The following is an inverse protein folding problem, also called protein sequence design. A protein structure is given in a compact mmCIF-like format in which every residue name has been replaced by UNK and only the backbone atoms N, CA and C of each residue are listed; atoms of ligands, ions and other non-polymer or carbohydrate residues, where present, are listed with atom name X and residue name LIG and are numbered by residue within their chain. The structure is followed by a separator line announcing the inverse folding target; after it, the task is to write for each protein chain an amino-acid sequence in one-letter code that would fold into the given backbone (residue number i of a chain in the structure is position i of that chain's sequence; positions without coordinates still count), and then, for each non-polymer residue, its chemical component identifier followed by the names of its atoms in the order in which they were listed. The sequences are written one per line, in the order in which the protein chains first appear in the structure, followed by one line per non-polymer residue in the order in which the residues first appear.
data_IF_165092897278
#
_entry.id   IF_165092897278
#
_cell.length_a   1.000
_cell.length_b   1.000
_cell.length_c   1.000
_cell.angle_alpha   90.00
_cell.angle_beta   90.00
_cell.angle_gamma   90.00
#
_symmetry.space_group_name_H-M   'P 1'
#
loop_
_entity.id
_entity.type
_entity.pdbx_description
1 polymer ?
#
# COMPACT_ATOMS: atom_id res chain seq x y z
N UNK A 1 -14.66 13.85 -15.07
CA UNK A 1 -14.12 14.67 -13.72
C UNK A 1 -12.40 14.23 -13.40
N UNK A 2 -11.68 14.47 -14.25
CA UNK A 2 -10.08 14.00 -14.07
C UNK A 2 -9.70 14.32 -12.57
N UNK A 3 -10.42 15.39 -11.49
CA UNK A 3 -10.28 15.32 -10.36
C UNK A 3 -10.46 14.29 -9.29
N UNK A 4 -11.60 13.70 -10.04
CA UNK A 4 -12.20 12.32 -8.93
C UNK A 4 -10.96 11.15 -9.30
N UNK A 5 -10.09 10.52 -10.34
CA UNK A 5 -9.23 9.99 -10.69
C UNK A 5 -7.89 10.22 -9.51
N UNK A 6 -7.67 11.39 -10.13
CA UNK A 6 -6.92 12.47 -9.26
C UNK A 6 -7.09 11.75 -7.77
N UNK A 7 -7.86 12.40 -7.30
CA UNK A 7 -8.30 12.05 -5.40
C UNK A 7 -8.26 11.07 -4.86
N UNK A 8 -8.87 10.14 -5.59
CA UNK A 8 -8.39 8.26 -5.06
C UNK A 8 -7.07 8.47 -5.40
N UNK A 9 -6.56 8.65 -6.10
CA UNK A 9 -4.83 8.21 -6.06
C UNK A 9 -3.95 9.17 -5.37
N UNK A 10 -4.39 10.38 -4.69
CA UNK A 10 -3.51 11.58 -4.10
C UNK A 10 -4.52 10.65 -2.25
N UNK A 11 -5.47 9.86 -2.35
CA UNK A 11 -5.93 9.44 -0.87
C UNK A 11 -4.64 8.05 -0.75
N UNK A 12 -4.16 7.08 -1.86
CA UNK A 12 -3.84 6.16 -1.56
C UNK A 12 -2.23 6.52 -1.13
N UNK A 13 -1.95 7.67 -2.13
CA UNK A 13 -0.64 7.90 -1.87
C UNK A 13 -0.08 8.41 -0.15
N UNK A 14 -1.26 9.48 0.26
CA UNK A 14 -1.20 9.89 1.65
C UNK A 14 -1.15 8.71 2.57
N UNK A 15 -2.04 7.43 2.32
CA UNK A 15 -2.36 6.00 2.94
C UNK A 15 -0.65 5.52 2.80
N UNK A 16 0.00 5.61 1.81
CA UNK A 16 1.42 4.63 1.74
C UNK A 16 2.53 5.55 2.10
N UNK A 17 2.47 6.89 2.07
CA UNK A 17 3.19 7.90 2.89
C UNK A 17 3.37 7.86 4.17
N UNK A 18 1.96 7.64 5.17
CA UNK A 18 1.83 7.80 6.61
C UNK A 18 2.54 6.46 6.74
N UNK A 19 1.89 4.98 5.98
CA UNK A 19 2.22 3.73 6.47
C UNK A 19 3.95 3.66 6.14
N UNK A 20 4.57 3.95 5.27
CA UNK A 20 6.38 4.81 4.97
C UNK A 20 6.51 5.42 6.16
N UNK A 21 6.42 6.28 6.73
CA UNK A 21 6.69 7.22 7.55
C UNK A 21 6.82 6.36 8.87
N UNK A 22 5.47 5.20 9.16
CA UNK A 22 5.85 4.72 10.42
C UNK A 22 6.60 3.46 10.16
N UNK A 23 7.06 2.66 8.99
CA UNK A 23 8.01 2.41 8.87
C UNK A 23 9.32 2.48 9.10
N UNK A 24 9.77 3.95 8.78
CA UNK A 24 10.98 4.27 8.48
C UNK A 24 11.09 4.83 10.28
N UNK A 25 9.94 5.05 10.66
CA UNK A 25 10.14 5.83 12.04
C UNK A 25 10.82 4.44 13.12
N UNK A 26 10.54 3.54 12.60
CA UNK A 26 10.69 1.97 12.98
C UNK A 26 12.11 1.94 13.03
N UNK A 27 12.76 1.57 11.96
CA UNK A 27 14.01 1.45 11.37
C UNK A 27 14.53 2.07 12.11
N UNK A 28 14.62 3.32 12.19
CA UNK A 28 15.07 3.99 12.96
C UNK A 28 15.17 4.24 14.76
N UNK A 29 14.42 3.77 15.12
CA UNK A 29 14.31 3.37 16.48
C UNK A 29 14.56 1.76 16.97
N UNK A 30 14.71 1.10 16.28
CA UNK A 30 14.75 -0.52 16.47
C UNK A 30 16.32 -0.66 15.72
N UNK A 31 16.46 -0.37 14.51
CA UNK A 31 17.50 -0.71 13.57
C UNK A 31 16.70 -1.44 12.25
N UNK A 32 17.23 -1.70 10.93
CA UNK A 32 16.43 -2.66 9.90
C UNK A 32 16.30 -3.54 10.13
N UNK A 33 15.37 -4.57 9.74
CA UNK A 33 15.28 -5.84 10.01
C UNK A 33 14.62 -6.12 11.53
N UNK A 34 13.98 -5.00 12.57
CA UNK A 34 13.48 -5.46 13.66
C UNK A 34 12.38 -6.48 13.57
N UNK A 35 12.13 -7.19 15.00
CA UNK A 35 11.22 -7.43 15.21
C UNK A 35 9.49 -7.40 15.33
N UNK A 36 9.75 -5.91 15.08
CA UNK A 36 8.25 -5.27 15.61
C UNK A 36 8.06 -5.51 16.94
N UNK A 37 8.42 -6.31 17.62
CA UNK A 37 8.38 -6.71 19.29
C UNK A 37 7.18 -7.95 19.47
N UNK A 38 7.76 -8.81 18.13
CA UNK A 38 7.30 -9.90 18.53
C UNK A 38 8.07 -10.88 18.77
N UNK A 39 9.77 -10.59 18.93
CA UNK A 39 10.15 -11.59 19.51
C UNK A 39 10.83 -13.08 18.41
N UNK A 40 10.66 -14.09 19.46
CA UNK A 40 10.98 -15.56 18.09
C UNK A 40 10.31 -15.86 17.21
N UNK A 41 9.09 -15.09 17.18
CA UNK A 41 7.56 -15.34 16.60
C UNK A 41 7.42 -14.50 15.00
N UNK A 42 8.54 -13.57 15.09
CA UNK A 42 9.46 -12.67 13.96
C UNK A 42 10.52 -13.54 12.96
N UNK A 43 9.50 -14.31 12.38
CA UNK A 43 10.75 -15.08 11.03
C UNK A 43 11.41 -14.17 10.49
N UNK A 44 12.13 -14.45 10.11
CA UNK A 44 13.64 -13.27 8.97
C UNK A 44 12.63 -13.02 7.79
N UNK A 45 11.73 -13.86 7.16
CA UNK A 45 11.10 -13.26 5.64
C UNK A 45 9.77 -12.04 6.83
N UNK A 46 9.51 -12.06 7.32
CA UNK A 46 8.68 -11.17 7.66
C UNK A 46 9.41 -9.65 8.16
N UNK A 47 10.20 -9.69 8.54
CA UNK A 47 11.50 -8.66 9.38
C UNK A 47 11.72 -8.39 8.09
N UNK A 48 12.37 -8.74 6.32
CA UNK A 48 12.63 -8.27 5.35
C UNK A 48 11.43 -8.23 4.52
N UNK A 49 10.11 -8.19 4.65
CA UNK A 49 9.00 -7.64 4.49
C UNK A 49 8.44 -6.53 5.37
N UNK A 50 8.57 -6.25 6.26
CA UNK A 50 8.43 -4.90 6.49
C UNK A 50 9.21 -3.98 6.54
N UNK A 51 10.21 -3.98 6.67
CA UNK A 51 11.89 -3.48 5.99
C UNK A 51 11.46 -3.20 4.13
N UNK A 52 10.95 -4.34 4.12
CA UNK A 52 11.14 -3.85 2.13
C UNK A 52 9.54 -2.96 1.56
N UNK A 53 8.69 -2.23 3.00
CA UNK A 53 7.36 -1.16 2.82
C UNK A 53 8.00 -0.16 2.65
N UNK A 54 9.36 0.36 3.03
CA UNK A 54 10.04 1.27 3.33
C UNK A 54 10.35 1.80 2.08
N UNK A 55 10.33 0.96 1.08
CA UNK A 55 10.90 1.34 -0.30
C UNK A 55 9.67 0.95 -1.14
N UNK A 56 8.61 0.08 -1.10
CA UNK A 56 7.82 -0.28 -2.01
C UNK A 56 6.53 0.69 -1.92
N UNK A 57 6.34 1.42 -0.86
CA UNK A 57 5.37 2.20 -0.23
C UNK A 57 5.99 3.41 -1.06
N UNK A 58 7.23 4.21 -1.28
CA UNK A 58 6.91 5.46 -1.86
C UNK A 58 7.20 4.82 -3.43
N UNK A 59 7.60 4.08 -4.07
CA UNK A 59 7.82 3.40 -4.92
C UNK A 59 6.11 3.26 -5.90
N UNK A 60 5.78 2.95 -4.81
CA UNK A 60 3.59 2.70 -5.32
C UNK A 60 3.35 4.49 -5.35
N UNK A 61 3.63 5.53 -4.52
CA UNK A 61 3.40 6.63 -4.87
C UNK A 61 3.60 7.03 -5.66
N UNK A 62 4.75 7.18 -6.20
CA UNK A 62 5.70 7.87 -7.55
C UNK A 62 4.69 6.79 -8.55
N UNK A 63 4.66 6.01 -8.91
CA UNK A 63 3.81 4.92 -9.84
C UNK A 63 2.41 5.77 -9.90
N UNK A 64 2.18 5.48 -9.09
CA UNK A 64 0.15 6.33 -8.87
C UNK A 64 0.35 7.80 -10.00
N UNK A 65 1.63 8.43 -9.87
CA UNK A 65 1.61 9.87 -10.30
C UNK A 65 2.04 9.95 -11.93
N UNK A 66 2.84 8.67 -11.97
CA UNK A 66 3.63 8.42 -13.65
C UNK A 66 3.39 7.74 -14.04
N UNK A 67 2.78 6.34 -13.65
CA UNK A 67 2.13 5.53 -14.62
C UNK A 67 0.57 4.94 -13.36
N UNK A 68 0.02 5.41 -13.46
CA UNK A 68 -0.96 5.16 -12.88
C UNK A 68 -1.37 4.03 -12.62
N UNK A 69 -1.82 3.00 -13.56
CA UNK A 69 -2.02 1.76 -14.05
C UNK A 69 -0.91 0.63 -12.95
N UNK A 70 0.57 1.05 -13.46
CA UNK A 70 1.40 -0.14 -12.28
C UNK A 70 1.24 0.59 -11.11
N UNK A 71 0.74 1.92 -10.62
CA UNK A 71 0.60 2.55 -9.07
C UNK A 71 -0.49 1.79 -8.35
N UNK A 72 -1.61 1.70 -9.10
CA UNK A 72 -2.68 1.15 -8.69
C UNK A 72 -2.51 -0.56 -8.66
N UNK A 73 -1.68 -1.44 -9.21
CA UNK A 73 -1.58 -2.43 -9.00
C UNK A 73 -0.77 -2.64 -8.17
N UNK A 74 0.46 -1.88 -8.12
CA UNK A 74 1.52 -2.00 -6.82
C UNK A 74 0.72 -1.70 -5.61
N UNK A 75 -0.28 -0.64 -5.50
CA UNK A 75 -1.18 -0.51 -3.98
C UNK A 75 -1.72 -1.34 -3.43
N UNK A 76 -2.39 -2.25 -4.98
CA UNK A 76 -3.56 -3.51 -3.91
C UNK A 76 -2.31 -4.33 -3.62
N UNK A 77 -1.51 -4.72 -4.49
CA UNK A 77 -0.67 -5.76 -3.83
C UNK A 77 0.19 -5.69 -2.86
N UNK A 78 1.01 -4.28 -2.36
CA UNK A 78 1.54 -4.20 -1.21
C UNK A 78 0.82 -4.31 0.12
N UNK A 79 -1.02 -3.42 -0.18
CA UNK A 79 -1.92 -3.77 1.15
C UNK A 79 -2.74 -5.20 1.17
N UNK A 80 -2.83 -6.08 0.06
CA UNK A 80 -3.31 -7.10 0.05
C UNK A 80 -2.49 -7.89 0.75
N UNK A 81 -0.97 -7.92 0.68
CA UNK A 81 0.11 -8.58 1.04
C UNK A 81 0.36 -8.28 2.79
N UNK A 82 0.38 -6.86 2.84
CA UNK A 82 0.23 -6.28 3.90
C UNK A 82 -0.92 -6.95 5.72
N UNK A 83 -2.14 -6.63 4.82
CA UNK A 83 -3.10 -7.25 5.86
C UNK A 83 -3.11 -9.11 5.84
N UNK A 84 -2.74 -9.57 4.56
CA UNK A 84 -2.44 -10.96 4.87
C UNK A 84 -1.37 -10.94 5.89
N UNK A 85 -0.60 -10.78 5.69
CA UNK A 85 1.24 -10.75 6.80
C UNK A 85 0.89 -10.33 8.45
N UNK A 86 0.08 -9.33 8.37
CA UNK A 86 -0.48 -8.70 9.46
C UNK A 86 -1.77 -9.42 10.03
N UNK A 87 -2.30 -10.15 9.56
CA UNK A 87 -3.72 -10.82 9.93
C UNK A 87 -2.71 -11.95 10.95
N UNK A 88 -2.04 -12.84 10.46
CA UNK A 88 -1.08 -14.00 11.27
C UNK A 88 -0.79 -13.07 12.40
N UNK A 89 0.14 -12.26 12.34
CA UNK A 89 0.65 -11.74 13.86
C UNK A 89 -0.13 -10.94 14.49
N UNK A 90 -1.43 -10.80 14.30
CA UNK A 90 -2.88 -10.18 15.06
C UNK A 90 -3.33 -11.48 15.41
N UNK A 91 -3.35 -12.47 14.86
CA UNK A 91 -4.18 -13.63 15.24
C UNK A 91 -3.17 -14.42 16.41
N UNK A 92 -2.08 -14.28 16.49
CA UNK A 92 -1.01 -14.73 17.31
C UNK A 92 -0.96 -13.76 18.69
N UNK A 93 -1.40 -12.75 18.58
CA UNK A 93 -1.59 -11.78 20.07
C UNK A 93 -2.58 -11.17 20.19
N UNK A 94 -3.76 -11.18 19.63
CA UNK A 94 -5.15 -11.05 19.86
C UNK A 94 -5.17 -9.77 19.70
N UNK A 95 -4.63 -9.09 18.73
CA UNK A 95 -5.00 -8.00 18.57
C UNK A 95 -5.31 -6.96 17.23
N UNK A 96 -6.74 -7.95 17.04
CA UNK A 96 -8.02 -7.35 16.25
C UNK A 96 -8.38 -5.63 16.27
N UNK A 97 -8.29 -5.33 17.16
CA UNK A 97 -8.56 -4.08 17.33
C UNK A 97 -7.32 -3.06 17.49
N UNK A 98 -6.44 -2.95 17.14
CA UNK A 98 -5.42 -2.16 16.98
C UNK A 98 -5.22 -1.20 16.26
N UNK A 99 -5.15 0.07 16.19
CA UNK A 99 -5.13 1.01 15.27
C UNK A 99 -4.11 0.79 13.63
N UNK A 100 -3.28 0.64 14.37
CA UNK A 100 -2.30 0.02 12.96
C UNK A 100 -2.86 -1.26 11.98
N UNK A 101 -3.76 -1.90 12.60
CA UNK A 101 -4.37 -3.35 12.00
C UNK A 101 -5.53 -2.57 11.26
N UNK A 102 -6.30 -1.78 12.11
CA UNK A 102 -7.96 -1.50 11.54
C UNK A 102 -7.70 -0.31 10.58
N UNK A 103 -6.45 0.11 10.34
CA UNK A 103 -6.12 1.47 9.22
C UNK A 103 -5.53 0.78 8.01
N UNK A 104 -5.31 -0.57 7.72
CA UNK A 104 -4.36 -1.29 6.81
C UNK A 104 -5.99 -2.12 5.76
N UNK A 105 -6.46 -1.99 7.30
CA UNK A 105 -7.85 -3.28 6.57
C UNK A 105 -9.05 -1.69 6.07
N UNK A 106 -8.87 -1.27 6.35
CA UNK A 106 -9.45 0.25 6.01
C UNK A 106 -8.97 0.69 4.71
N UNK A 107 -7.92 0.54 4.62
CA UNK A 107 -7.33 0.97 3.27
C UNK A 107 -7.29 -0.15 2.34
N UNK A 108 -7.27 -1.20 2.41
CA UNK A 108 -7.54 -2.33 1.67
C UNK A 108 -8.99 -2.32 0.78
N UNK A 109 -9.97 -2.18 1.58
CA UNK A 109 -11.51 -1.84 1.59
C UNK A 109 -11.47 -0.82 0.46
N UNK A 110 -10.72 0.98 1.06
CA UNK A 110 -10.65 1.51 0.12
C UNK A 110 -10.19 1.38 -1.46
N UNK A 111 -8.99 0.19 -1.63
CA UNK A 111 -7.83 0.01 -2.54
C UNK A 111 -9.34 -0.73 -3.25
N UNK A 112 -9.42 -1.66 -2.79
CA UNK A 112 -10.49 -2.73 -3.58
C UNK A 112 -12.08 -1.86 -4.10
N UNK A 113 -12.67 -0.97 -3.69
CA UNK A 113 -13.74 -0.14 -4.10
C UNK A 113 -13.27 0.59 -5.01
N UNK A 114 -12.32 1.83 -4.73
CA UNK A 114 -11.87 2.92 -5.62
C UNK A 114 -11.07 2.48 -6.70
N UNK A 115 -10.42 1.18 -6.50
CA UNK A 115 -9.46 0.72 -7.93
C UNK A 115 -9.86 0.96 -9.34
N UNK A 116 -11.47 0.24 -9.59
CA UNK A 116 -12.12 0.28 -10.48
C UNK A 116 -12.32 1.77 -11.32
N UNK A 117 -12.83 2.57 -10.35
CA UNK A 117 -13.10 3.42 -10.92
C UNK A 117 -12.10 4.73 -11.40
N UNK A 118 -10.66 4.82 -10.62
CA UNK A 118 -8.98 5.08 -10.97
C UNK A 118 -8.84 4.55 -12.21
N UNK A 119 -9.09 3.16 -12.04
CA UNK A 119 -8.44 2.61 -13.69
C UNK A 119 -8.97 2.62 -14.49
N UNK A 120 -10.29 2.60 -14.94
CA UNK A 120 -11.05 3.30 -16.28
C UNK A 120 -10.52 4.09 -16.75
N UNK A 121 -10.53 5.34 -16.10
CA UNK A 121 -10.62 6.42 -16.17
C UNK A 121 -8.80 6.55 -17.05
N UNK A 122 -8.02 6.10 -16.49
CA UNK A 122 -6.53 5.88 -16.94
C UNK A 122 -6.45 4.99 -18.76
N UNK A 123 -7.77 3.94 -18.75
CA UNK A 123 -7.96 3.19 -19.92
C UNK A 123 -8.32 4.13 -20.68
N UNK A 124 -9.66 5.46 -20.51
CA UNK A 124 -9.93 6.41 -21.40
C UNK A 124 -9.36 7.77 -21.68
N UNK A 125 -8.25 7.63 -21.00
CA UNK A 125 -7.40 8.59 -21.44
C UNK A 125 -5.95 8.29 -21.89
N UNK A 126 -5.49 6.92 -22.13
CA UNK A 126 -5.03 6.43 -22.91
C UNK A 126 -5.84 6.24 -24.22
N UNK A 127 -6.62 6.03 -24.30
CA UNK A 127 -7.13 5.88 -25.87
C UNK A 127 -8.05 7.08 -26.49
N UNK A 128 -7.76 8.00 -25.44
CA UNK A 128 -7.76 9.34 -26.22
C UNK A 128 -6.50 10.20 -26.89
N UNK A 129 -5.65 9.63 -25.92
CA UNK A 129 -4.05 10.13 -26.60
C UNK A 129 -3.35 9.44 -27.76
N UNK A 130 -3.91 8.08 -27.88
CA UNK A 130 -3.74 7.28 -29.20
C UNK A 130 -5.18 6.80 -30.04
N UNK A 131 -5.53 7.97 -30.71
CA UNK A 131 -6.62 7.84 -31.64
C UNK A 131 -6.59 6.81 -32.58
N UNK A 132 -5.36 6.22 -33.22
CA UNK A 132 -5.26 6.09 -34.17
C UNK A 132 -4.36 4.53 -34.47
N UNK A 133 -4.69 3.23 -34.04
CA UNK A 133 -4.08 2.15 -34.31
C UNK A 133 -4.93 1.26 -35.18
N UNK A 134 -5.48 1.60 -36.43
CA UNK A 134 -6.22 0.73 -37.53
C UNK A 134 -4.80 -0.05 -37.90
#
# INVERSE_FOLDING_TARGET
MPRLSFAIRALFACCLLIATANHIRADFQHGLFWDYGYGDSACWASRVFWGALTFFDPLAVLLLFQKPRIGIILSAAIILADVAHNTYYVALKQQWLEPFYLSQVAFLIAVLLLSPIAWRRTIRRVALANPVRW
#
